data_IF_422288532639
#
_entry.id   IF_422288532639
#
_cell.length_a   1.000
_cell.length_b   1.000
_cell.length_c   1.000
_cell.angle_alpha   90.00
_cell.angle_beta   90.00
_cell.angle_gamma   90.00
#
_symmetry.space_group_name_H-M   'P 1'
#
loop_
_entity.id
_entity.type
_entity.pdbx_description
1 polymer ?
#
# COMPACT_ATOMS: atom_id res chain seq x y z
N UNK A 1 -16.66 3.07 7.25
CA UNK A 1 -16.18 2.08 8.24
C UNK A 1 -14.93 2.56 8.07
N UNK A 2 -14.57 3.07 9.45
CA UNK A 2 -13.20 3.88 9.80
C UNK A 2 -12.51 2.54 9.57
N UNK A 3 -11.33 2.71 8.95
CA UNK A 3 -10.40 2.28 9.02
C UNK A 3 -9.56 2.10 10.20
N UNK A 4 -9.42 1.50 10.75
CA UNK A 4 -8.60 1.40 11.94
C UNK A 4 -7.04 2.03 11.22
N UNK A 5 -6.35 2.61 12.23
CA UNK A 5 -5.28 3.44 12.13
C UNK A 5 -4.55 2.32 13.30
N UNK A 6 -3.42 1.33 12.36
CA UNK A 6 -2.80 0.33 12.91
C UNK A 6 -1.62 1.35 14.01
N UNK A 7 -1.53 0.67 14.93
CA UNK A 7 -0.41 1.05 15.55
C UNK A 7 0.90 1.24 15.01
N UNK A 8 1.78 1.66 15.45
CA UNK A 8 3.45 1.19 14.62
C UNK A 8 3.73 0.36 15.05
N UNK A 9 3.87 -0.43 15.83
CA UNK A 9 3.91 -1.82 16.56
C UNK A 9 3.56 -2.75 15.74
N UNK A 10 2.26 -2.96 15.25
CA UNK A 10 1.35 -3.56 14.69
C UNK A 10 1.34 -3.58 12.99
N UNK A 11 2.27 -2.42 12.54
CA UNK A 11 2.61 -2.24 11.52
C UNK A 11 3.62 -2.96 11.23
N UNK A 12 4.67 -2.64 12.36
CA UNK A 12 6.01 -3.25 11.75
C UNK A 12 6.11 -5.08 12.07
N UNK A 13 5.01 -5.65 12.72
CA UNK A 13 5.16 -7.19 13.37
C UNK A 13 4.59 -7.74 11.58
N UNK A 14 3.93 -6.72 11.04
CA UNK A 14 2.79 -7.27 9.66
C UNK A 14 4.18 -7.14 9.36
N UNK A 15 5.33 -6.33 9.17
CA UNK A 15 6.14 -5.67 7.84
C UNK A 15 7.25 -7.51 8.36
N UNK A 16 7.58 -7.79 9.24
CA UNK A 16 8.69 -8.75 9.64
C UNK A 16 7.98 -9.87 8.78
N UNK A 17 6.72 -10.09 9.50
CA UNK A 17 6.17 -11.21 9.04
C UNK A 17 6.26 -11.71 7.11
N UNK A 18 5.93 -10.30 6.82
CA UNK A 18 5.94 -10.37 5.19
C UNK A 18 7.23 -10.35 4.70
N UNK A 19 8.23 -9.60 5.35
CA UNK A 19 9.76 -10.22 4.68
C UNK A 19 10.08 -11.34 4.81
N UNK A 20 9.98 -11.85 6.29
CA UNK A 20 10.45 -13.45 6.61
C UNK A 20 9.76 -14.20 5.45
N UNK A 21 8.52 -14.33 5.31
CA UNK A 21 8.04 -15.43 4.29
C UNK A 21 8.23 -14.53 3.42
N UNK A 22 8.55 -14.22 2.41
CA UNK A 22 9.12 -13.83 1.16
C UNK A 22 10.69 -13.97 1.32
N UNK A 23 11.72 -13.83 2.06
CA UNK A 23 13.01 -13.46 2.00
C UNK A 23 13.90 -14.50 2.67
N UNK A 24 12.88 -15.52 3.81
CA UNK A 24 13.29 -16.24 4.64
C UNK A 24 13.87 -15.37 6.07
N UNK A 25 14.49 -15.75 7.16
CA UNK A 25 14.94 -15.02 7.64
C UNK A 25 16.26 -14.62 7.68
N UNK A 26 17.20 -15.17 7.11
CA UNK A 26 18.27 -14.21 6.60
C UNK A 26 18.55 -13.52 6.03
N UNK A 27 17.85 -13.61 4.61
CA UNK A 27 17.73 -12.08 3.89
C UNK A 27 16.96 -11.13 4.42
N UNK A 28 16.17 -11.75 5.06
CA UNK A 28 15.08 -10.47 6.03
C UNK A 28 15.68 -9.88 6.66
N UNK A 29 16.52 -10.32 7.71
CA UNK A 29 17.55 -9.68 8.56
C UNK A 29 18.79 -9.15 7.77
N UNK A 30 19.20 -8.96 6.93
CA UNK A 30 20.21 -8.36 6.33
C UNK A 30 19.61 -7.13 5.59
N UNK A 31 18.36 -7.07 4.97
CA UNK A 31 17.06 -6.42 4.73
C UNK A 31 17.07 -4.72 4.89
N UNK A 32 16.71 -5.74 6.67
CA UNK A 32 16.45 -4.43 7.56
C UNK A 32 17.83 -3.41 7.56
N UNK A 33 18.95 -4.18 7.94
CA UNK A 33 20.19 -4.05 8.19
C UNK A 33 20.32 -2.96 7.12
N UNK A 34 20.11 -2.96 6.49
CA UNK A 34 20.81 -2.13 5.05
C UNK A 34 19.86 -1.10 5.12
N UNK A 35 18.72 -1.25 5.28
CA UNK A 35 17.57 -0.12 5.28
C UNK A 35 17.85 0.78 6.15
N UNK A 36 18.13 0.20 7.58
CA UNK A 36 18.68 0.54 8.85
C UNK A 36 20.16 2.09 8.33
N UNK A 37 20.98 1.39 7.88
CA UNK A 37 22.02 1.89 7.61
C UNK A 37 22.14 3.23 6.42
N UNK A 38 21.53 2.68 5.47
CA UNK A 38 21.48 3.54 4.38
C UNK A 38 20.00 4.17 4.37
N UNK A 39 20.22 5.72 4.07
CA UNK A 39 18.32 6.33 3.59
C UNK A 39 18.10 5.54 2.56
N UNK A 40 17.07 5.25 2.30
CA UNK A 40 16.41 4.23 1.34
C UNK A 40 15.47 6.07 0.83
N UNK A 41 15.30 6.74 -0.70
CA UNK A 41 15.07 7.32 -1.14
C UNK A 41 13.23 6.93 -1.54
N UNK A 42 12.64 6.98 -1.12
CA UNK A 42 10.81 6.63 -1.00
C UNK A 42 10.54 7.22 -2.34
N UNK A 43 11.33 8.81 -2.77
CA UNK A 43 10.83 9.51 -3.73
C UNK A 43 11.15 9.04 -5.29
N UNK A 44 12.69 8.76 -4.84
CA UNK A 44 12.83 8.00 -5.92
C UNK A 44 12.66 6.81 -6.49
N UNK A 45 12.67 5.52 -5.48
CA UNK A 45 12.02 4.55 -5.97
C UNK A 45 10.81 4.78 -6.50
N UNK A 46 9.48 5.55 -5.88
CA UNK A 46 8.39 5.89 -6.13
C UNK A 46 8.05 6.58 -7.44
N UNK A 47 9.17 6.95 -8.19
CA UNK A 47 9.29 7.49 -9.34
C UNK A 47 9.14 6.60 -10.39
N UNK A 48 9.69 5.45 -10.23
CA UNK A 48 10.11 4.50 -11.34
C UNK A 48 9.01 3.58 -10.83
N UNK A 49 7.82 3.62 -9.76
CA UNK A 49 6.73 2.33 -9.37
C UNK A 49 5.58 2.41 -10.86
N UNK A 50 5.48 3.47 -11.84
CA UNK A 50 4.57 3.01 -12.68
C UNK A 50 4.85 3.78 -13.99
N UNK A 51 6.76 3.96 -14.17
CA UNK A 51 7.10 3.80 -15.57
C UNK A 51 7.09 3.01 -16.81
N UNK A 52 6.50 2.24 -16.52
CA UNK A 52 6.24 0.78 -17.82
C UNK A 52 4.61 1.60 -18.11
N UNK A 53 3.55 2.30 -17.12
CA UNK A 53 2.35 2.49 -17.22
C UNK A 53 2.16 3.72 -17.76
N UNK A 54 1.95 4.23 -19.02
CA UNK A 54 1.12 5.29 -19.33
C UNK A 54 0.11 6.01 -18.30
N UNK A 55 0.35 7.30 -18.23
CA UNK A 55 -1.06 7.88 -17.34
C UNK A 55 -2.30 7.45 -17.50
N UNK A 56 -3.08 7.41 -19.07
CA UNK A 56 -4.02 6.69 -19.29
C UNK A 56 -4.25 5.18 -18.66
N UNK A 57 -3.13 4.44 -18.49
CA UNK A 57 -3.46 2.87 -17.97
C UNK A 57 -3.73 3.51 -16.64
N UNK A 58 -2.63 3.78 -15.89
CA UNK A 58 -2.89 4.06 -14.34
C UNK A 58 -4.51 4.49 -14.37
N UNK A 59 -5.09 5.51 -14.52
CA UNK A 59 -6.56 5.81 -14.63
C UNK A 59 -7.06 5.37 -15.40
N UNK A 60 -7.07 4.42 -16.20
CA UNK A 60 -7.81 2.71 -16.41
C UNK A 60 -7.76 2.17 -15.37
N UNK A 61 -6.69 1.67 -14.67
CA UNK A 61 -6.46 0.36 -13.92
C UNK A 61 -7.56 1.21 -12.56
N UNK A 62 -7.11 2.31 -12.22
CA UNK A 62 -7.97 3.17 -11.04
C UNK A 62 -9.08 2.99 -10.62
N UNK A 63 -9.75 3.62 -12.43
CA UNK A 63 -11.04 3.59 -11.99
C UNK A 63 -11.47 2.28 -12.34
N UNK A 64 -11.27 0.62 -12.39
CA UNK A 64 -11.20 -0.65 -12.56
C UNK A 64 -10.89 -0.60 -11.30
N UNK A 65 -10.14 -0.12 -10.54
CA UNK A 65 -9.99 -0.84 -8.97
C UNK A 65 -11.86 -0.03 -7.99
N UNK A 66 -11.72 1.17 -8.69
CA UNK A 66 -12.76 1.36 -8.28
C UNK A 66 -14.57 0.91 -8.48
N UNK A 67 -14.27 0.89 -9.43
CA UNK A 67 -15.97 -0.14 -10.04
C UNK A 67 -15.36 -1.59 -9.56
N UNK A 68 -14.60 -2.67 -8.71
CA UNK A 68 -14.05 -3.77 -8.18
C UNK A 68 -14.98 -3.52 -6.86
N UNK A 69 -14.37 -2.39 -6.19
CA UNK A 69 -15.15 -2.09 -5.00
C UNK A 69 -16.28 -2.00 -5.03
N UNK A 70 -17.03 -3.08 -4.17
CA UNK A 70 -18.47 -2.97 -4.14
C UNK A 70 -18.88 -1.68 -3.09
N UNK A 71 -19.82 -0.75 -4.22
CA UNK A 71 -20.34 0.13 -3.98
C UNK A 71 -20.98 -0.16 -2.85
N UNK A 72 -20.71 0.66 -1.27
CA UNK A 72 -21.47 0.25 0.00
C UNK A 72 -22.98 1.37 -0.24
N UNK A 73 -23.75 0.74 -0.12
CA UNK A 73 -25.07 1.60 -0.53
C UNK A 73 -24.35 2.70 0.31
N UNK A 74 -24.52 3.88 -0.24
CA UNK A 74 -24.43 4.99 0.56
C UNK A 74 -25.79 5.64 -0.51
N UNK A 75 -27.29 5.30 0.55
CA UNK A 75 -28.09 5.39 -0.46
C UNK A 75 -28.62 7.67 0.00
N UNK A 76 -29.40 7.74 -1.12
CA UNK A 76 -29.78 9.11 -0.92
C UNK A 76 -30.79 9.10 0.09
N UNK A 77 -30.70 9.31 1.08
CA UNK A 77 -31.72 10.06 2.15
C UNK A 77 -31.14 11.33 2.47
N UNK A 78 -30.95 12.54 1.74
CA UNK A 78 -31.20 14.12 2.14
C UNK A 78 -32.03 14.64 0.94
N UNK A 79 -33.72 14.44 0.70
CA UNK A 79 -34.33 14.98 0.00
C UNK A 79 -35.75 14.73 0.92
N UNK A 80 -35.88 15.49 2.11
CA UNK A 80 -37.25 15.59 2.88
C UNK A 80 -37.25 16.11 4.10
N UNK A 81 -37.59 17.36 4.14
CA UNK A 81 -37.63 18.66 5.35
C UNK A 81 -36.58 19.45 5.77
#
# INVERSE_FOLDING_TARGET
>A
MMTAIKVDAEIKMAGYEILSRHLGLVEAERFIALIQREKFDYTQWRQNLFTELSGKEISRQAMEFQRRKPVSPISDESKTI
#
